data_IF_306266858599
#
_entry.id   IF_306266858599
#
_cell.length_a   1.000
_cell.length_b   1.000
_cell.length_c   1.000
_cell.angle_alpha   90.00
_cell.angle_beta   90.00
_cell.angle_gamma   90.00
#
_symmetry.space_group_name_H-M   'P 1'
#
loop_
_entity.id
_entity.type
_entity.pdbx_description
1 polymer ?
#
# COMPACT_ATOMS: atom_id res chain seq x y z
N UNK A 1 -4.61 -16.87 22.52
CA UNK A 1 -3.89 -15.75 22.86
C UNK A 1 -2.82 -15.60 21.75
N UNK A 2 -2.54 -14.60 20.45
CA UNK A 2 -2.00 -14.53 19.34
C UNK A 2 -0.14 -14.10 20.33
N UNK A 3 0.62 -14.86 20.81
CA UNK A 3 1.76 -14.09 21.20
C UNK A 3 3.37 -13.98 20.19
N UNK A 4 3.17 -14.13 18.95
CA UNK A 4 3.95 -14.28 17.80
C UNK A 4 3.26 -13.25 16.83
N UNK A 5 4.67 -12.77 16.19
CA UNK A 5 4.59 -12.04 14.70
C UNK A 5 4.24 -13.27 13.26
N UNK A 6 3.63 -13.51 12.61
CA UNK A 6 3.35 -14.26 11.50
C UNK A 6 3.14 -13.41 10.06
N UNK A 7 4.30 -13.97 9.37
CA UNK A 7 3.87 -13.63 7.91
C UNK A 7 3.74 -14.35 7.14
N UNK A 8 3.07 -14.56 6.21
CA UNK A 8 2.73 -15.89 5.31
C UNK A 8 2.49 -15.27 3.72
N UNK A 9 3.22 -16.25 2.83
CA UNK A 9 3.14 -16.27 1.29
C UNK A 9 2.42 -17.23 0.73
N UNK A 10 1.90 -16.71 -0.77
CA UNK A 10 1.20 -17.49 -1.30
C UNK A 10 -0.41 -17.51 -1.23
N UNK A 11 -1.04 -18.87 -1.38
CA UNK A 11 -2.48 -18.94 -1.20
C UNK A 11 -3.21 -17.51 -0.47
N UNK A 12 -3.98 -16.45 -0.67
CA UNK A 12 -4.76 -17.03 -1.33
C UNK A 12 -4.39 -15.91 -2.71
N UNK A 13 -3.68 -15.58 -2.95
CA UNK A 13 -2.68 -15.05 -4.09
C UNK A 13 -2.21 -15.98 -5.37
N UNK A 14 -2.44 -15.48 -6.67
CA UNK A 14 -2.16 -16.00 -7.78
C UNK A 14 -0.16 -16.28 -7.47
N UNK A 15 -0.33 -17.13 -8.37
CA UNK A 15 1.45 -17.53 -8.61
C UNK A 15 2.19 -15.96 -9.24
N UNK A 16 1.31 -15.45 -10.09
CA UNK A 16 1.87 -13.95 -10.62
C UNK A 16 1.50 -13.04 -10.20
N UNK A 17 1.09 -12.34 -9.10
CA UNK A 17 1.11 -11.60 -8.19
C UNK A 17 1.60 -11.86 -6.98
N UNK A 18 2.47 -10.41 -6.50
CA UNK A 18 3.15 -10.07 -5.47
C UNK A 18 2.43 -9.85 -3.99
N UNK A 19 3.29 -10.35 -3.38
CA UNK A 19 1.92 -10.42 -2.13
C UNK A 19 2.03 -11.40 -0.30
N UNK A 20 1.82 -10.82 0.27
CA UNK A 20 2.04 -11.71 1.62
C UNK A 20 0.62 -11.02 2.59
N UNK A 21 0.99 -11.81 3.81
CA UNK A 21 -0.33 -11.52 5.21
C UNK A 21 0.50 -11.13 6.10
N UNK A 22 0.42 -10.33 6.99
CA UNK A 22 0.53 -10.18 8.28
C UNK A 22 -0.66 -10.01 9.49
N UNK A 23 0.06 -10.66 10.38
CA UNK A 23 -1.09 -10.84 11.71
C UNK A 23 -0.20 -10.87 13.29
N UNK A 24 -0.64 -9.91 13.76
CA UNK A 24 0.18 -9.05 15.01
C UNK A 24 -0.33 -9.10 16.14
N UNK A 25 0.15 -9.46 17.79
CA UNK A 25 -0.58 -8.78 18.43
C UNK A 25 -0.84 -7.45 18.77
N UNK A 26 -1.72 -7.02 19.06
CA UNK A 26 -2.01 -5.61 19.88
C UNK A 26 -1.98 -5.14 20.58
N UNK A 27 -2.77 -6.40 21.43
CA UNK A 27 -3.21 -6.11 22.66
C UNK A 27 -3.78 -6.96 23.43
N UNK A 28 -4.38 -7.10 24.66
CA UNK A 28 -5.32 -8.47 25.48
C UNK A 28 -6.39 -8.75 24.60
N UNK A 29 -6.44 -10.10 23.56
CA UNK A 29 -7.59 -10.03 22.40
C UNK A 29 -7.70 -9.52 21.20
N UNK A 30 -6.87 -8.73 20.73
CA UNK A 30 -6.17 -8.14 19.93
C UNK A 30 -5.46 -8.59 19.13
N UNK A 31 -6.09 -8.69 17.78
CA UNK A 31 -4.94 -9.25 16.52
C UNK A 31 -5.07 -7.51 15.41
N UNK A 32 -3.86 -7.49 14.89
CA UNK A 32 -4.32 -6.65 14.06
C UNK A 32 -3.76 -7.69 12.40
N UNK A 33 -4.88 -7.96 11.48
CA UNK A 33 -4.39 -8.46 10.36
C UNK A 33 -4.82 -8.05 9.35
N UNK A 34 -3.86 -8.38 8.05
CA UNK A 34 -3.30 -7.64 7.23
C UNK A 34 -3.24 -8.56 5.51
N UNK A 35 -3.35 -8.13 4.49
CA UNK A 35 -2.92 -8.51 3.25
C UNK A 35 -2.57 -7.96 2.72
N UNK A 36 -1.02 -7.87 2.26
CA UNK A 36 -1.08 -7.02 1.06
C UNK A 36 -0.49 -7.53 -0.33
N UNK A 37 -1.15 -6.73 -1.62
CA UNK A 37 -0.65 -6.97 -2.63
C UNK A 37 -0.18 -6.10 -3.50
N UNK A 38 0.95 -5.82 -4.38
CA UNK A 38 1.47 -5.21 -5.36
C UNK A 38 0.48 -4.99 -6.37
N UNK A 39 0.63 -3.88 -6.60
CA UNK A 39 -0.54 -2.62 -7.85
C UNK A 39 0.27 -3.32 -9.21
N UNK A 40 0.94 -4.37 -9.60
CA UNK A 40 1.17 -5.06 -10.98
C UNK A 40 1.01 -6.37 -10.87
N UNK A 41 0.14 -6.38 -10.13
CA UNK A 41 -0.93 -7.75 -10.93
C UNK A 41 -1.58 -7.78 -12.47
N UNK A 42 -1.40 -8.66 -13.07
CA UNK A 42 -2.08 -8.88 -14.28
C UNK A 42 -3.42 -9.07 -14.39
N UNK A 43 -4.33 -9.71 -13.38
CA UNK A 43 -5.71 -10.01 -13.77
C UNK A 43 -6.54 -8.73 -12.94
N UNK A 44 -7.13 -8.55 -14.14
CA UNK A 44 -7.85 -7.17 -13.61
C UNK A 44 -9.21 -7.65 -13.00
N UNK A 45 -9.33 -8.63 -12.59
CA UNK A 45 -10.90 -9.94 -11.74
C UNK A 45 -10.21 -9.73 -10.46
N UNK A 46 -8.88 -9.43 -10.04
CA UNK A 46 -8.40 -9.83 -8.80
C UNK A 46 -8.79 -8.33 -7.92
N UNK A 47 -9.68 -8.69 -7.00
CA UNK A 47 -10.00 -8.05 -5.45
C UNK A 47 -9.31 -8.22 -4.25
N UNK A 48 -8.51 -6.99 -4.21
CA UNK A 48 -7.56 -7.72 -2.72
C UNK A 48 -8.51 -7.80 -1.33
N UNK A 49 -9.82 -7.19 -1.73
CA UNK A 49 -10.33 -6.90 -0.30
C UNK A 49 -11.40 -8.32 -0.22
N UNK A 50 -11.34 -8.82 -1.07
CA UNK A 50 -11.94 -10.50 -1.89
C UNK A 50 -11.01 -11.55 -0.98
N UNK A 51 -9.77 -11.18 -1.61
CA UNK A 51 -8.39 -11.75 -1.18
C UNK A 51 -8.34 -11.98 0.47
N UNK A 52 -8.36 -11.14 1.11
CA UNK A 52 -8.61 -10.99 2.47
C UNK A 52 -9.54 -11.69 3.37
N UNK A 53 -10.43 -11.44 3.04
CA UNK A 53 -11.99 -12.36 3.16
C UNK A 53 -11.70 -13.88 2.81
N UNK A 54 -10.89 -14.13 1.94
CA UNK A 54 -10.70 -15.79 1.55
C UNK A 54 -9.40 -16.62 2.57
N UNK A 55 -8.54 -15.34 2.31
CA UNK A 55 -7.10 -15.65 3.22
C UNK A 55 -7.94 -16.22 4.86
N UNK A 56 -9.14 -15.40 5.75
CA UNK A 56 -9.04 -16.08 6.79
C UNK A 56 -9.55 -17.18 6.63
N UNK A 57 -10.01 -18.16 6.12
CA UNK A 57 -10.73 -19.17 5.53
C UNK A 57 -9.47 -20.38 5.54
N UNK A 58 -8.16 -19.79 5.26
CA UNK A 58 -6.96 -20.74 5.59
C UNK A 58 -7.03 -21.45 7.25
N UNK A 59 -6.84 -22.90 7.41
CA UNK A 59 -6.74 -23.14 8.39
C UNK A 59 -6.08 -22.34 9.56
N UNK A 60 -4.92 -21.51 9.28
CA UNK A 60 -4.16 -20.78 10.28
C UNK A 60 -4.94 -20.22 10.87
N UNK A 61 -5.82 -18.89 10.36
CA UNK A 61 -6.67 -17.85 10.71
C UNK A 61 -7.69 -18.60 11.56
N UNK A 62 -8.68 -19.71 11.68
CA UNK A 62 -9.93 -19.72 12.52
C UNK A 62 -9.51 -19.82 13.96
N UNK A 63 -8.13 -20.30 14.24
CA UNK A 63 -7.96 -20.77 15.58
C UNK A 63 -7.31 -19.44 16.60
N UNK A 64 -7.23 -18.49 15.90
CA UNK A 64 -7.33 -16.76 16.48
C UNK A 64 -8.45 -16.24 15.86
N UNK A 65 -9.14 -16.52 14.97
CA UNK A 65 -10.08 -15.28 14.76
C UNK A 65 -11.96 -15.76 15.33
N UNK A 66 -11.80 -17.46 15.45
CA UNK A 66 -13.19 -17.77 15.46
C UNK A 66 -13.41 -17.11 16.97
N UNK A 67 -14.96 -16.54 16.86
CA UNK A 67 -15.87 -16.45 18.10
C UNK A 67 -15.23 -14.90 18.31
N UNK A 68 -14.66 -14.22 17.08
CA UNK A 68 -14.36 -12.73 17.54
C UNK A 68 -14.66 -11.73 17.07
N UNK A 69 -14.87 -10.59 16.81
CA UNK A 69 -14.98 -9.24 16.04
C UNK A 69 -14.15 -8.55 15.67
N UNK A 70 -14.73 -8.40 14.28
CA UNK A 70 -14.14 -6.89 13.15
C UNK A 70 -14.12 -5.53 14.19
N UNK A 71 -13.48 -5.39 14.69
CA UNK A 71 -13.41 -4.17 15.91
C UNK A 71 -12.94 -2.73 14.70
N UNK A 72 -12.29 -2.51 13.70
CA UNK A 72 -12.05 -1.98 13.02
C UNK A 72 -11.39 -2.34 11.18
N UNK A 73 -11.79 -1.82 10.07
CA UNK A 73 -11.19 -2.17 8.99
C UNK A 73 -10.40 -0.60 8.15
N UNK A 74 -9.62 -0.99 7.44
CA UNK A 74 -8.82 0.02 6.58
C UNK A 74 -8.25 -0.63 5.15
N UNK A 75 -7.68 0.38 4.67
CA UNK A 75 -6.63 0.15 3.28
C UNK A 75 -5.90 1.42 2.96
N UNK A 76 -4.92 0.59 2.58
CA UNK A 76 -3.75 1.95 2.24
C UNK A 76 -2.58 1.62 1.27
N UNK A 77 -2.51 2.27 0.47
CA UNK A 77 -1.17 1.84 -0.52
C UNK A 77 0.54 2.43 -0.13
N UNK A 78 1.20 1.04 -0.19
CA UNK A 78 2.54 1.51 0.96
C UNK A 78 3.19 1.70 -0.76
N UNK A 79 4.25 2.34 -0.13
CA UNK A 79 5.18 2.43 -1.70
C UNK A 79 6.21 1.14 -2.05
N UNK A 80 6.46 0.74 -2.99
CA UNK A 80 7.41 -0.55 -3.41
C UNK A 80 8.27 -0.71 -4.16
N UNK A 81 8.69 0.71 -4.57
CA UNK A 81 9.42 0.77 -5.57
C UNK A 81 11.13 0.47 -5.41
N UNK A 82 10.90 1.23 -3.39
CA UNK A 82 12.29 0.65 -2.92
C UNK A 82 13.48 1.86 -3.25
N UNK A 83 14.26 1.63 -3.32
CA UNK A 83 16.13 2.14 -3.61
C UNK A 83 15.78 2.24 -5.18
N UNK A 84 15.22 1.95 -6.06
CA UNK A 84 15.79 3.07 -7.40
C UNK A 84 14.46 3.59 -7.80
N UNK A 85 13.63 3.41 -7.08
CA UNK A 85 12.50 4.78 -7.25
C UNK A 85 12.62 5.94 -6.28
N UNK A 86 14.12 6.22 -5.79
CA UNK A 86 13.96 7.59 -5.04
C UNK A 86 14.52 8.66 -5.73
N UNK A 87 13.77 9.73 -5.42
CA UNK A 87 14.07 10.71 -6.40
C UNK A 87 15.46 11.11 -6.30
N UNK A 88 16.34 11.80 -6.86
CA UNK A 88 17.51 12.07 -6.89
C UNK A 88 17.69 13.35 -6.14
N UNK A 89 16.62 14.26 -5.81
CA UNK A 89 16.64 15.20 -4.51
C UNK A 89 15.09 15.16 -4.34
N UNK A 90 15.29 15.53 -2.54
CA UNK A 90 13.85 15.27 -1.59
C UNK A 90 13.82 16.75 -1.38
N UNK A 91 14.38 18.11 -1.29
CA UNK A 91 14.47 19.41 -1.32
C UNK A 91 14.13 20.03 -2.55
N UNK A 92 13.78 21.42 -2.25
CA UNK A 92 13.96 22.47 -3.00
C UNK A 92 13.38 23.81 -2.26
N UNK A 93 13.19 25.16 -3.29
CA UNK A 93 13.10 26.13 -2.13
C UNK A 93 11.63 26.26 -1.59
N UNK A 94 12.20 26.06 -0.34
CA UNK A 94 11.17 26.55 0.60
C UNK A 94 10.49 24.86 0.89
N UNK A 95 11.00 24.10 0.60
CA UNK A 95 10.20 22.76 0.61
C UNK A 95 11.27 21.19 0.54
N UNK A 96 10.62 20.46 1.56
CA UNK A 96 11.08 19.21 1.96
C UNK A 96 9.95 18.07 2.11
N UNK A 97 10.90 17.28 1.40
CA UNK A 97 9.64 15.54 0.65
C UNK A 97 10.05 14.97 2.16
N UNK A 98 9.40 14.36 2.70
CA UNK A 98 9.62 13.03 4.22
C UNK A 98 9.31 11.71 4.18
N UNK A 99 9.39 10.94 4.56
CA UNK A 99 9.13 9.84 4.44
C UNK A 99 7.91 9.12 3.49
N UNK A 100 7.06 8.25 3.84
CA UNK A 100 6.33 7.47 2.19
C UNK A 100 5.74 8.27 1.00
N UNK A 101 6.19 9.93 1.15
CA UNK A 101 5.91 10.68 0.46
C UNK A 101 7.21 10.45 -0.97
N UNK A 102 8.58 10.27 -0.01
CA UNK A 102 9.70 10.55 -1.15
C UNK A 102 9.74 8.49 -1.34
N UNK A 103 8.87 7.70 -1.09
CA UNK A 103 9.09 6.28 -1.50
C UNK A 103 10.32 5.31 0.12
N UNK A 104 10.37 5.86 1.26
CA UNK A 104 11.19 5.20 2.03
C UNK A 104 10.42 4.47 2.84
N UNK A 105 10.54 3.44 2.73
CA UNK A 105 10.24 1.93 2.48
C UNK A 105 10.98 0.92 2.59
N UNK A 106 11.54 0.00 3.04
CA UNK A 106 11.59 -1.01 2.89
C UNK A 106 10.89 -2.50 2.52
N UNK A 107 10.71 -2.92 1.80
CA UNK A 107 9.63 -3.44 1.07
C UNK A 107 9.72 -5.37 2.04
N UNK A 108 11.21 -5.73 1.84
CA UNK A 108 10.97 -7.43 2.09
C UNK A 108 10.63 -7.10 3.97
N UNK A 109 10.96 -6.04 4.52
CA UNK A 109 10.92 -6.03 6.05
C UNK A 109 9.59 -5.53 6.48
N UNK A 110 8.71 -4.78 5.31
CA UNK A 110 7.66 -4.61 5.62
C UNK A 110 8.00 -2.91 6.65
N UNK A 111 8.66 -1.93 6.41
CA UNK A 111 8.85 -1.24 7.57
C UNK A 111 8.95 0.03 7.11
N UNK A 112 8.84 1.20 7.27
CA UNK A 112 8.85 2.46 6.45
C UNK A 112 8.61 3.09 7.69
N UNK A 113 7.98 3.07 9.03
CA UNK A 113 7.79 4.46 10.27
C UNK A 113 9.09 4.68 10.48
N UNK A 114 10.02 3.77 10.87
CA UNK A 114 11.43 4.43 11.35
C UNK A 114 11.88 5.47 10.06
N UNK A 115 12.01 4.96 8.70
CA UNK A 115 11.99 5.56 7.73
C UNK A 115 12.07 7.20 8.18
N UNK A 116 10.20 7.08 8.00
CA UNK A 116 9.87 8.16 8.12
C UNK A 116 9.81 9.49 9.26
N UNK A 117 10.19 8.80 10.65
CA UNK A 117 10.39 9.65 11.80
C UNK A 117 12.07 10.54 11.59
N UNK A 118 12.80 9.27 10.67
CA UNK A 118 14.28 9.81 10.98
C UNK A 118 14.53 10.63 9.89
N UNK A 119 13.70 10.55 8.58
CA UNK A 119 13.51 11.58 7.41
C UNK A 119 13.19 12.43 8.31
N UNK A 120 11.87 12.70 8.83
CA UNK A 120 11.60 13.82 9.49
C UNK A 120 12.30 14.62 10.21
N UNK A 121 13.01 13.76 11.34
CA UNK A 121 14.19 14.86 12.18
C UNK A 121 15.43 15.11 11.36
N UNK A 122 15.75 14.98 10.33
CA UNK A 122 16.74 15.21 9.31
C UNK A 122 16.26 16.81 8.29
N UNK A 123 15.28 15.90 8.61
CA UNK A 123 14.24 17.73 7.15
C UNK A 123 14.28 18.85 8.54
N UNK A 124 13.76 18.34 10.06
CA UNK A 124 13.81 19.58 10.91
C UNK A 124 15.18 20.15 11.22
N UNK A 125 16.21 19.29 10.82
CA UNK A 125 17.31 19.93 11.66
C UNK A 125 18.28 20.44 10.13
N UNK A 126 17.55 20.60 9.15
CA UNK A 126 18.25 21.03 8.04
C UNK A 126 17.17 22.28 7.63
N UNK A 127 15.62 22.34 8.10
CA UNK A 127 15.04 23.50 7.72
C UNK A 127 15.18 24.49 9.12
N UNK A 128 16.01 24.13 10.31
CA UNK A 128 16.77 25.28 11.38
C UNK A 128 17.53 25.47 11.12
N UNK A 129 18.53 25.02 10.41
CA UNK A 129 19.80 25.66 10.21
C UNK A 129 19.47 26.73 9.14
N UNK A 130 18.58 26.56 7.87
CA UNK A 130 18.00 27.68 7.15
C UNK A 130 17.73 28.20 7.86
N UNK A 131 16.26 28.20 8.33
CA UNK A 131 15.64 29.40 8.95
C UNK A 131 16.62 30.49 9.86
N UNK A 132 17.99 29.81 10.77
CA UNK A 132 18.68 30.67 11.20
C UNK A 132 19.65 30.93 10.55
N UNK A 133 19.45 31.63 9.30
CA UNK A 133 20.51 31.68 8.28
C UNK A 133 20.16 32.69 7.42
N UNK A 134 18.27 32.65 7.31
CA UNK A 134 17.25 33.53 6.30
C UNK A 134 17.15 32.72 5.26
N UNK A 135 17.43 31.70 4.79
CA UNK A 135 17.83 31.06 3.33
C UNK A 135 17.06 30.14 3.36
N UNK A 136 16.17 30.05 3.17
CA UNK A 136 14.82 28.64 2.77
C UNK A 136 15.32 27.99 0.86
N UNK A 137 16.50 28.45 0.44
CA UNK A 137 16.69 28.42 -0.98
C UNK A 137 17.04 26.53 -1.07
N UNK A 138 16.40 26.22 -2.44
CA UNK A 138 16.95 24.65 -2.50
C UNK A 138 18.47 24.04 -2.10
N UNK A 139 19.65 25.50 -2.11
CA UNK A 139 20.76 24.91 -1.83
C UNK A 139 21.16 24.87 -0.47
N UNK A 140 20.90 25.32 0.37
CA UNK A 140 20.36 25.30 2.18
C UNK A 140 19.85 24.51 2.30
N UNK A 141 18.67 24.18 1.52
CA UNK A 141 17.97 22.67 2.35
C UNK A 141 18.21 21.10 1.45
N UNK A 142 19.12 21.44 0.59
CA UNK A 142 19.86 20.33 -0.05
C UNK A 142 20.67 19.63 0.84
N UNK A 143 21.04 19.99 2.09
CA UNK A 143 21.86 19.34 3.24
C UNK A 143 20.83 17.94 3.86
N UNK A 144 19.26 18.37 3.95
CA UNK A 144 18.79 17.25 3.91
C UNK A 144 18.90 15.89 3.35
N UNK A 145 18.73 16.60 2.02
CA UNK A 145 19.45 15.24 0.85
C UNK A 145 20.34 14.45 1.21
N UNK A 146 21.29 14.87 1.69
CA UNK A 146 22.50 14.46 1.83
C UNK A 146 22.47 13.72 3.54
N UNK A 147 21.96 14.22 4.71
CA UNK A 147 21.49 13.48 5.82
C UNK A 147 21.06 12.29 5.79
N UNK A 148 20.34 12.16 4.09
CA UNK A 148 19.57 11.10 4.04
C UNK A 148 20.28 10.28 3.68
N UNK A 149 20.98 10.67 2.33
CA UNK A 149 21.61 9.84 1.45
C UNK A 149 23.09 8.90 2.56
N UNK A 150 23.51 9.58 3.48
CA UNK A 150 24.54 9.47 4.25
C UNK A 150 24.45 7.86 5.59
N UNK A 151 23.08 7.88 5.66
CA UNK A 151 22.08 7.72 6.86
C UNK A 151 21.76 5.90 6.48
N UNK A 152 21.65 5.21 7.23
CA UNK A 152 21.15 3.85 7.70
C UNK A 152 19.61 3.82 6.53
N UNK A 153 19.26 4.56 6.45
CA UNK A 153 18.15 4.86 5.24
C UNK A 153 18.29 3.78 4.11
N UNK A 154 19.20 4.94 3.26
CA UNK A 154 19.20 4.65 1.89
C UNK A 154 20.16 3.19 2.31
N UNK A 155 21.28 3.46 3.24
CA UNK A 155 22.49 1.97 3.36
C UNK A 155 21.23 0.91 3.55
N UNK A 156 20.18 0.54 4.26
CA UNK A 156 19.56 -0.40 4.06
C UNK A 156 18.49 -0.82 2.95
N UNK A 157 17.80 0.57 2.44
CA UNK A 157 17.41 0.40 0.63
C UNK A 157 18.06 -0.15 -0.27
N UNK A 158 18.80 -0.07 -0.16
CA UNK A 158 19.92 -0.27 -1.32
C UNK A 158 20.82 -1.87 -1.21
N UNK A 159 20.50 -1.99 0.15
CA UNK A 159 20.95 -3.76 0.54
C UNK A 159 19.69 -4.49 -0.02
N UNK A 160 18.43 -3.83 -0.22
CA UNK A 160 17.42 -4.84 -0.46
C UNK A 160 16.94 -4.61 -1.81
N UNK A 161 17.82 -3.44 -2.50
CA UNK A 161 17.06 -2.89 -3.76
C UNK A 161 16.57 -3.85 -5.00
N UNK A 162 16.77 -5.23 -4.95
CA UNK A 162 16.22 -5.81 -5.72
C UNK A 162 15.63 -6.89 -5.14
N UNK A 163 15.26 -7.37 -4.22
CA UNK A 163 14.47 -7.92 -3.06
C UNK A 163 13.36 -8.22 -3.54
N UNK A 164 12.16 -6.95 -3.88
CA UNK A 164 10.73 -7.24 -4.56
C UNK A 164 11.36 -7.55 -6.57
N UNK A 165 11.89 -7.09 -7.02
CA UNK A 165 12.17 -6.96 -7.67
C UNK A 165 12.25 -8.05 -8.24
N UNK A 166 12.68 -9.78 -7.49
CA UNK A 166 13.23 -10.80 -7.81
C UNK A 166 12.07 -11.37 -8.29
N UNK A 167 10.68 -11.23 -7.76
CA UNK A 167 9.36 -11.80 -7.49
C UNK A 167 8.78 -11.87 -8.86
N UNK A 168 9.26 -10.50 -9.59
CA UNK A 168 8.61 -10.84 -11.29
C UNK A 168 9.30 -12.07 -11.88
N UNK A 169 9.89 -12.61 -11.19
CA UNK A 169 10.11 -14.23 -12.09
C UNK A 169 9.23 -15.20 -11.15
N UNK A 170 8.23 -14.65 -10.27
CA UNK A 170 7.35 -15.95 -10.12
C UNK A 170 7.76 -15.96 -8.55
N UNK A 171 6.89 -16.61 -7.74
CA UNK A 171 6.71 -16.58 -6.45
C UNK A 171 8.37 -17.63 -5.92
N UNK A 172 8.97 -18.90 -6.81
CA UNK A 172 9.43 -19.41 -6.39
C UNK A 172 10.65 -19.12 -6.77
N UNK A 173 11.05 -18.69 -7.82
CA UNK A 173 11.52 -18.41 -8.71
C UNK A 173 12.31 -16.84 -7.72
N UNK A 174 11.72 -15.79 -7.41
CA UNK A 174 12.10 -14.62 -6.82
C UNK A 174 12.39 -14.99 -5.45
N UNK A 175 11.64 -16.20 -4.82
CA UNK A 175 11.73 -16.55 -3.29
C UNK A 175 13.67 -17.22 -3.20
N UNK A 176 13.71 -17.87 -4.22
CA UNK A 176 15.18 -18.24 -4.14
C UNK A 176 16.08 -17.36 -4.54
N UNK A 177 16.07 -16.49 -5.29
CA UNK A 177 16.94 -15.09 -5.45
C UNK A 177 17.02 -14.42 -4.51
N UNK A 178 15.60 -13.69 -3.79
CA UNK A 178 15.60 -13.16 -2.44
C UNK A 178 16.28 -14.01 -1.18
N UNK A 179 16.30 -14.80 -0.98
CA UNK A 179 16.95 -16.31 0.04
C UNK A 179 18.52 -15.71 0.11
N UNK A 180 19.23 -16.06 -1.00
CA UNK A 180 20.45 -15.45 -1.79
C UNK A 180 21.11 -13.98 -1.90
N UNK A 181 20.08 -13.02 -2.00
CA UNK A 181 20.14 -11.75 -1.73
C UNK A 181 20.49 -10.96 -0.17
N UNK A 182 19.41 -12.24 0.48
CA UNK A 182 19.67 -12.33 2.36
C UNK A 182 21.14 -12.11 2.35
N UNK A 183 21.47 -13.60 2.52
CA UNK A 183 22.80 -14.19 2.51
C UNK A 183 23.67 -13.09 2.39
N UNK A 184 23.62 -12.31 1.00
CA UNK A 184 24.76 -11.88 0.17
C UNK A 184 24.91 -10.25 0.91
N UNK A 185 23.91 -9.76 1.21
CA UNK A 185 23.68 -8.05 1.46
C UNK A 185 23.70 -7.63 0.17
N UNK A 186 22.37 -8.27 -0.32
CA UNK A 186 22.04 -7.60 -2.18
C UNK A 186 23.03 -7.89 -3.17
N UNK A 187 24.58 -8.53 -2.97
CA UNK A 187 25.86 -8.47 -3.60
C UNK A 187 25.52 -9.51 -4.97
N UNK A 188 24.83 -10.31 -4.15
CA UNK A 188 24.23 -11.26 -5.52
C UNK A 188 23.23 -10.89 -6.09
N UNK A 189 23.37 -10.77 -7.86
CA UNK A 189 22.26 -10.22 -8.60
C UNK A 189 22.05 -8.59 -8.41
N UNK A 190 23.15 -7.98 -7.96
CA UNK A 190 23.06 -6.94 -7.21
C UNK A 190 23.25 -5.42 -8.69
N UNK A 191 23.35 -6.17 -9.87
CA UNK A 191 23.14 -5.25 -11.06
C UNK A 191 21.50 -4.52 -11.35
N UNK A 192 21.41 -3.36 -11.72
CA UNK A 192 20.23 -2.40 -11.70
C UNK A 192 19.04 -3.32 -12.58
N UNK A 193 17.79 -3.93 -11.48
CA UNK A 193 16.92 -4.29 -12.43
C UNK A 193 15.91 -3.37 -13.07
N UNK A 194 14.98 -3.32 -13.90
CA UNK A 194 14.00 -2.46 -14.41
C UNK A 194 12.87 -2.42 -13.64
N UNK A 195 12.17 -1.45 -12.93
CA UNK A 195 10.96 -0.98 -12.57
C UNK A 195 10.08 -0.44 -13.42
N UNK A 196 8.98 -1.21 -14.15
CA UNK A 196 7.54 -0.36 -14.83
C UNK A 196 6.93 0.37 -13.88
N UNK A 197 6.49 1.06 -13.89
CA UNK A 197 5.40 1.25 -13.59
C UNK A 197 4.14 0.72 -13.07
N UNK A 198 3.04 -0.05 -12.12
CA UNK A 198 2.46 -0.94 -11.79
C UNK A 198 1.38 -0.18 -13.22
N UNK A 199 0.82 0.74 -13.36
CA UNK A 199 -0.23 1.62 -14.25
C UNK A 199 0.22 1.13 -15.78
N UNK A 200 1.08 0.37 -15.96
CA UNK A 200 1.70 0.29 -17.31
C UNK A 200 2.05 -1.51 -17.81
N UNK A 201 1.38 -2.29 -16.39
CA UNK A 201 1.05 -3.60 -16.35
C UNK A 201 -0.03 -3.66 -17.62
N UNK A 202 0.37 -4.88 -18.10
CA UNK A 202 -0.66 -5.39 -19.04
C UNK A 202 -1.91 -6.29 -18.27
N UNK A 203 -2.91 -6.02 -18.43
CA UNK A 203 -3.76 -6.51 -17.38
C UNK A 203 -4.46 -7.59 -18.24
N UNK A 204 -5.26 -8.58 -18.32
CA UNK A 204 -6.06 -9.46 -18.04
C UNK A 204 -7.36 -9.78 -17.80
N UNK A 205 -8.70 -9.60 -18.35
CA UNK A 205 -9.84 -10.03 -17.59
C UNK A 205 -10.29 -11.56 -17.30
N UNK A 206 -10.48 -12.15 -16.56
CA UNK A 206 -10.52 -13.41 -15.98
C UNK A 206 -11.90 -13.60 -15.66
N UNK A 207 -12.09 -14.88 -15.39
CA UNK A 207 -13.85 -15.22 -14.69
C UNK A 207 -13.55 -14.73 -13.75
N UNK A 208 -13.91 -14.50 -12.41
CA UNK A 208 -13.96 -14.22 -10.96
C UNK A 208 -14.84 -14.95 -10.82
N UNK A 209 -13.72 -15.91 -9.49
CA UNK A 209 -14.80 -16.78 -8.57
C UNK A 209 -15.33 -16.17 -7.74
N UNK A 210 -16.92 -16.90 -7.80
CA UNK A 210 -17.24 -16.01 -7.21
C UNK A 210 -17.18 -16.52 -5.99
N UNK A 211 -17.62 -15.47 -4.71
CA UNK A 211 -17.31 -15.34 -3.76
C UNK A 211 -18.90 -14.70 -2.30
N UNK A 212 -19.47 -15.25 -1.44
CA UNK A 212 -20.01 -15.05 -0.59
C UNK A 212 -20.11 -15.10 0.42
N UNK A 213 -19.96 -13.49 0.69
CA UNK A 213 -19.34 -13.13 2.62
C UNK A 213 -20.52 -13.88 3.71
N UNK A 214 -20.07 -14.80 4.63
CA UNK A 214 -20.83 -15.17 5.70
C UNK A 214 -21.49 -14.07 6.52
N UNK A 215 -20.93 -12.96 6.99
CA UNK A 215 -21.16 -11.71 7.50
C UNK A 215 -20.89 -12.17 9.04
N UNK A 216 -19.90 -12.94 9.42
CA UNK A 216 -19.11 -13.55 10.63
C UNK A 216 -17.45 -13.68 11.00
N UNK A 217 -17.05 -14.51 9.92
CA UNK A 217 -15.58 -14.36 9.58
C UNK A 217 -15.25 -13.47 8.26
N UNK A 218 -15.96 -13.95 7.51
CA UNK A 218 -16.06 -12.83 6.17
C UNK A 218 -17.18 -11.78 5.90
N UNK A 219 -17.01 -10.21 5.36
CA UNK A 219 -17.52 -9.43 4.72
C UNK A 219 -17.08 -8.71 3.76
N UNK A 220 -18.30 -8.23 2.98
CA UNK A 220 -18.67 -7.56 2.31
C UNK A 220 -17.47 -5.99 2.31
N UNK A 221 -17.76 -5.75 1.42
CA UNK A 221 -16.60 -4.01 0.86
C UNK A 221 -17.66 -3.28 2.15
N UNK A 222 -19.12 -3.10 1.84
CA UNK A 222 -20.29 -2.16 1.89
C UNK A 222 -20.00 -2.57 3.96
N UNK A 223 -20.23 -3.91 4.20
CA UNK A 223 -20.16 -3.77 5.49
C UNK A 223 -19.09 -3.83 6.60
N UNK A 224 -17.74 -3.60 5.59
CA UNK A 224 -16.68 -3.33 6.72
C UNK A 224 -16.40 -1.61 6.24
N UNK A 225 -17.03 -1.07 5.69
CA UNK A 225 -16.38 0.29 4.99
C UNK A 225 -16.92 1.57 6.25
N UNK A 226 -18.19 0.67 7.00
CA UNK A 226 -18.36 1.49 8.22
C UNK A 226 -17.23 1.57 9.40
N UNK A 227 -16.59 0.27 9.33
CA UNK A 227 -15.66 -0.03 10.50
C UNK A 227 -14.53 0.36 10.31
N UNK A 228 -14.46 1.49 9.02
CA UNK A 228 -12.73 2.60 9.23
C UNK A 228 -13.43 3.84 9.37
N UNK A 229 -14.23 3.88 10.42
CA UNK A 229 -15.34 5.05 11.00
C UNK A 229 -15.08 6.26 10.05
N UNK A 230 -15.21 5.72 8.99
CA UNK A 230 -15.79 7.26 8.11
C UNK A 230 -16.98 7.63 8.26
N UNK A 231 -16.62 9.75 7.64
CA UNK A 231 -17.39 10.45 8.39
C UNK A 231 -17.34 11.33 7.58
N UNK A 232 -18.05 11.01 6.39
CA UNK A 232 -18.47 11.80 4.86
C UNK A 232 -19.40 11.93 4.74
N UNK A 233 -19.80 13.96 4.24
CA UNK A 233 -21.51 13.66 4.48
C UNK A 233 -21.28 13.19 2.72
N UNK A 234 -22.85 12.77 2.63
CA UNK A 234 -23.25 12.59 0.86
C UNK A 234 -23.02 13.50 0.02
N UNK A 235 -23.40 14.88 0.26
CA UNK A 235 -22.86 15.98 -0.36
C UNK A 235 -21.83 16.68 -0.64
N UNK A 236 -20.88 16.26 -0.25
CA UNK A 236 -19.23 16.53 -0.54
C UNK A 236 -19.06 16.66 -2.14
N UNK A 237 -18.25 17.50 -2.25
CA UNK A 237 -17.75 17.56 -3.87
C UNK A 237 -16.92 16.31 -4.15
N UNK A 238 -17.48 15.43 -5.46
CA UNK A 238 -16.06 14.28 -5.52
C UNK A 238 -14.70 15.12 -5.41
N UNK A 239 -13.79 14.31 -4.70
CA UNK A 239 -12.59 14.47 -5.06
C UNK A 239 -11.59 13.42 -5.56
N UNK A 240 -12.84 12.60 -6.27
CA UNK A 240 -12.52 11.66 -7.56
C UNK A 240 -12.75 11.99 -8.68
N UNK A 241 -11.67 12.29 -9.44
CA UNK A 241 -11.61 12.99 -11.13
C UNK A 241 -11.64 11.75 -11.59
N UNK A 242 -12.40 11.11 -12.42
CA UNK A 242 -13.25 10.35 -13.28
C UNK A 242 -13.09 10.97 -14.68
N UNK A 243 -12.20 10.10 -15.63
CA UNK A 243 -12.64 10.77 -16.48
C UNK A 243 -13.47 10.48 -17.49
N UNK A 244 -14.35 11.33 -18.37
CA UNK A 244 -15.11 10.80 -19.28
C UNK A 244 -14.83 9.02 -19.94
N UNK A 245 -15.93 8.56 -20.25
CA UNK A 245 -16.14 7.28 -21.43
C UNK A 245 -15.59 6.25 -20.76
N UNK A 246 -15.95 6.09 -19.00
CA UNK A 246 -15.07 4.47 -18.84
C UNK A 246 -15.93 3.65 -19.54
N UNK A 247 -15.26 2.39 -19.93
CA UNK A 247 -15.76 1.53 -20.10
C UNK A 247 -16.33 0.82 -19.14
N UNK A 248 -17.55 -0.68 -19.11
CA UNK A 248 -17.76 -1.38 -18.54
C UNK A 248 -16.88 -2.42 -17.56
N UNK A 249 -15.69 -2.35 -18.91
CA UNK A 249 -14.77 -3.61 -18.43
C UNK A 249 -13.75 -2.75 -17.26
N UNK A 250 -13.78 -1.00 -17.72
CA UNK A 250 -12.59 -0.53 -16.92
C UNK A 250 -13.56 -0.09 -15.75
N UNK A 251 -14.33 -0.09 -15.69
CA UNK A 251 -15.32 0.21 -14.22
C UNK A 251 -15.68 -1.37 -13.51
N UNK A 252 -15.90 -1.95 -13.84
CA UNK A 252 -15.47 -3.29 -13.28
C UNK A 252 -14.14 -3.44 -12.51
N UNK A 253 -12.60 -2.84 -13.27
CA UNK A 253 -11.52 -3.26 -12.71
C UNK A 253 -11.48 -2.15 -11.56
N UNK A 254 -12.11 -1.19 -11.50
CA UNK A 254 -11.98 -0.12 -10.56
C UNK A 254 -12.78 -0.67 -9.33
N UNK A 255 -14.06 -1.03 -9.50
CA UNK A 255 -14.72 -1.83 -8.57
C UNK A 255 -13.88 -2.91 -7.61
N UNK A 256 -13.10 -3.55 -8.29
CA UNK A 256 -12.41 -4.77 -7.94
C UNK A 256 -10.87 -4.07 -7.21
N UNK A 257 -10.63 -3.14 -7.80
CA UNK A 257 -9.35 -2.29 -7.40
C UNK A 257 -9.34 -1.98 -5.84
N UNK A 258 -11.31 -1.24 -5.67
CA UNK A 258 -11.21 -0.27 -4.65
C UNK A 258 -11.67 -1.31 -3.43
N UNK A 259 -11.17 -0.95 -2.49
CA UNK A 259 -11.52 -1.77 -1.00
C UNK A 259 -12.90 -1.35 -0.37
N UNK A 260 -13.41 -0.18 -0.87
CA UNK A 260 -14.54 0.43 -0.28
C UNK A 260 -15.53 0.66 -0.78
N UNK A 261 -15.59 -0.07 -1.87
CA UNK A 261 -17.55 0.06 -2.72
C UNK A 261 -17.39 1.30 -3.00
N UNK A 262 -16.38 2.09 -3.78
CA UNK A 262 -16.47 3.59 -3.99
C UNK A 262 -16.92 3.42 -5.91
N UNK A 263 -16.11 2.63 -6.39
CA UNK A 263 -16.81 2.30 -8.04
C UNK A 263 -17.24 0.94 -7.89
N UNK A 264 -18.62 1.21 -8.35
CA UNK A 264 -19.68 0.12 -9.25
C UNK A 264 -20.04 0.03 -10.49
N UNK A 265 -19.85 -0.76 -10.89
CA UNK A 265 -20.57 -1.15 -12.44
C UNK A 265 -22.04 -1.14 -12.43
N UNK A 266 -22.94 -0.58 -13.01
CA UNK A 266 -24.37 -0.77 -13.05
C UNK A 266 -24.27 -0.60 -14.56
N UNK A 267 -24.79 -1.74 -14.95
CA UNK A 267 -24.94 -2.03 -16.73
C UNK A 267 -23.29 -1.99 -17.30
N UNK A 268 -23.53 -1.06 -17.97
CA UNK A 268 -22.22 -0.50 -19.12
C UNK A 268 -21.97 0.81 -18.29
N UNK A 269 -22.15 1.22 -17.19
CA UNK A 269 -21.94 2.70 -16.74
C UNK A 269 -20.76 2.40 -15.36
N UNK A 270 -20.05 3.40 -14.90
CA UNK A 270 -19.29 4.00 -13.35
C UNK A 270 -20.25 3.90 -12.96
N UNK A 271 -20.61 3.98 -11.60
CA UNK A 271 -21.33 4.64 -10.35
C UNK A 271 -20.15 5.27 -9.44
N UNK A 272 -20.15 6.32 -9.33
CA UNK A 272 -18.97 6.95 -8.44
C UNK A 272 -19.81 7.22 -6.73
N UNK A 273 -19.50 6.23 -6.01
CA UNK A 273 -19.83 6.37 -4.01
C UNK A 273 -19.33 7.05 -3.46
N UNK A 274 -18.27 8.46 -3.71
CA UNK A 274 -17.53 9.14 -3.41
C UNK A 274 -17.71 9.29 -2.11
N UNK A 275 -18.63 9.52 -1.01
CA UNK A 275 -18.53 9.72 -0.08
C UNK A 275 -17.88 7.81 0.90
N UNK A 276 -17.71 6.91 0.08
CA UNK A 276 -17.36 5.75 0.90
C UNK A 276 -15.56 5.64 0.71
N UNK A 277 -14.89 6.37 0.19
CA UNK A 277 -13.59 6.85 -0.15
C UNK A 277 -12.91 7.00 1.15
N UNK A 278 -12.38 5.78 1.59
CA UNK A 278 -11.24 5.81 2.75
C UNK A 278 -9.80 6.25 2.50
N UNK A 279 -9.25 6.82 1.93
CA UNK A 279 -8.10 7.67 1.17
C UNK A 279 -7.01 6.47 1.29
N UNK A 280 -7.10 5.30 0.61
CA UNK A 280 -6.52 4.24 0.46
C UNK A 280 -5.44 4.75 -0.93
N UNK A 281 -5.06 5.27 -1.51
CA UNK A 281 -4.80 5.86 -2.70
C UNK A 281 -4.93 4.65 -4.35
N UNK A 282 -5.02 3.70 -3.60
CA UNK A 282 -4.41 2.45 -4.92
C UNK A 282 -5.52 2.80 -6.13
N UNK A 283 -6.59 3.67 -6.64
CA UNK A 283 -6.86 3.99 -7.54
C UNK A 283 -6.42 5.38 -8.34
N UNK A 284 -5.37 6.13 -7.61
CA UNK A 284 -4.73 7.02 -7.81
C UNK A 284 -3.63 6.65 -8.74
N UNK A 285 -3.27 5.20 -8.53
CA UNK A 285 -1.98 4.74 -9.07
C UNK A 285 -2.23 3.79 -10.38
N UNK A 286 -3.76 3.32 -10.34
CA UNK A 286 -4.24 2.41 -11.86
C UNK A 286 -5.58 3.26 -12.18
N UNK A 287 -6.10 4.43 -12.02
CA UNK A 287 -7.26 4.53 -12.13
C UNK A 287 -7.28 6.45 -12.08
N UNK A 288 -9.07 6.67 -11.13
CA UNK A 288 -8.83 7.88 -10.68
C UNK A 288 -8.35 8.62 -10.68
N UNK A 289 -7.65 9.30 -10.56
CA UNK A 289 -6.84 10.29 -10.08
C UNK A 289 -7.58 11.15 -8.24
N UNK A 290 -6.63 10.82 -7.49
CA UNK A 290 -7.31 11.26 -5.73
C UNK A 290 -7.07 13.03 -5.68
N UNK A 291 -7.58 13.84 -5.46
CA UNK A 291 -7.61 15.06 -4.59
C UNK A 291 -7.80 15.20 -3.07
N UNK A 292 -7.39 16.06 -2.69
CA UNK A 292 -7.53 16.28 -1.20
C UNK A 292 -8.94 16.88 -1.10
N UNK A 293 -10.06 15.82 -0.23
CA UNK A 293 -11.23 16.95 0.16
C UNK A 293 -11.21 17.61 1.37
N UNK A 294 -12.48 18.04 1.32
CA UNK A 294 -12.53 18.68 2.68
C UNK A 294 -12.33 18.27 3.89
N UNK A 295 -11.76 19.13 4.85
CA UNK A 295 -10.43 18.70 5.67
C UNK A 295 -11.72 18.42 7.14
N UNK A 296 -11.46 17.12 7.99
CA UNK A 296 -12.12 16.35 8.59
C UNK A 296 -13.09 15.46 8.10
N UNK A 297 -13.55 15.47 6.88
CA UNK A 297 -13.98 14.17 6.28
C UNK A 297 -13.12 12.81 5.98
N UNK A 298 -13.70 12.00 5.85
CA UNK A 298 -12.35 10.67 5.91
C UNK A 298 -13.02 9.64 6.76
N UNK A 299 -11.76 8.31 6.95
CA UNK A 299 -11.59 7.44 7.26
C UNK A 299 -11.22 8.22 8.94
N UNK A 300 -11.63 7.76 10.09
CA UNK A 300 -11.39 7.82 11.44
C UNK A 300 -10.62 6.42 12.48
N UNK A 301 -9.98 6.24 11.87
CA UNK A 301 -8.71 4.85 12.47
C UNK A 301 -8.72 5.34 13.71
N UNK A 302 -8.74 4.43 14.61
CA UNK A 302 -8.40 4.49 16.21
C UNK A 302 -7.47 3.63 16.82
N UNK A 303 -6.87 2.38 16.02
CA UNK A 303 -6.07 1.53 16.25
C UNK A 303 -5.42 1.23 14.85
N UNK A 304 -5.46 2.05 14.20
CA UNK A 304 -5.04 1.41 13.13
C UNK A 304 -3.47 2.46 12.52
#
# INVERSE_FOLDING_TARGET
PLGTVIHTLGWPLPDDAFGGSFMYPLGPGQIALGLVVGLDYHDASLDVHELIQRMKQHPLFPPYLDGGELLEWGAKTIPEGGYHALPERRSGNGVLLVGDAVGLVDVPSLKGIHYAMQSGIYAARAAFAALKQGDLSAARLSAYDRLVDESYIVADMYRTRNMRLAFKDGLYVGGFKAGLMTISGGRLFGGRMEMPEDAATPRRVTEAEPFTPDGKLTFGKLDVVFKSGNATRDTIPSHLLVGPDVSAEVAEFYSHVCPAGVYERVGDELRVNAPNCIDCKATDVLGPRWTAREGGSGPKYRAM
#
